data_IF_257626449856
#
_entry.id   IF_257626449856
#
_cell.length_a   1.000
_cell.length_b   1.000
_cell.length_c   1.000
_cell.angle_alpha   90.00
_cell.angle_beta   90.00
_cell.angle_gamma   90.00
#
_symmetry.space_group_name_H-M   'P 1'
#
loop_
_entity.id
_entity.type
_entity.pdbx_description
1 polymer ?
#
# COMPACT_ATOMS: atom_id res chain seq x y z
N UNK A 1 4.74 -64.34 -33.60
CA UNK A 1 5.89 -63.28 -33.65
C UNK A 1 5.50 -62.09 -33.78
N UNK A 2 5.00 -61.08 -32.38
CA UNK A 2 4.33 -59.99 -32.76
C UNK A 2 4.84 -59.19 -31.95
N UNK A 3 5.71 -58.11 -32.00
CA UNK A 3 6.78 -57.43 -31.52
C UNK A 3 5.77 -55.94 -30.88
N UNK A 4 5.51 -55.94 -29.57
CA UNK A 4 5.03 -54.87 -28.77
C UNK A 4 5.83 -53.77 -28.83
N UNK A 5 5.75 -52.43 -30.04
CA UNK A 5 6.59 -50.99 -29.56
C UNK A 5 5.99 -50.46 -28.40
N UNK A 6 6.54 -50.65 -27.48
CA UNK A 6 6.59 -49.29 -26.10
C UNK A 6 7.26 -48.24 -26.57
N UNK A 7 5.91 -47.58 -27.11
CA UNK A 7 6.07 -46.22 -27.13
C UNK A 7 6.07 -44.94 -25.74
N UNK A 8 7.52 -44.62 -25.62
CA UNK A 8 7.85 -43.69 -24.19
C UNK A 8 7.31 -42.58 -24.08
N UNK A 9 6.10 -42.82 -23.41
CA UNK A 9 4.94 -41.14 -23.22
C UNK A 9 5.69 -40.59 -21.90
N UNK A 10 6.37 -39.93 -21.87
CA UNK A 10 6.99 -39.30 -20.71
C UNK A 10 8.28 -38.17 -21.64
N UNK A 11 8.49 -36.87 -21.11
CA UNK A 11 8.24 -35.68 -20.95
C UNK A 11 7.58 -34.72 -21.12
N UNK A 12 6.51 -34.29 -21.41
CA UNK A 12 5.97 -32.99 -21.43
C UNK A 12 5.12 -32.63 -19.83
N UNK A 13 4.91 -33.05 -19.25
CA UNK A 13 4.13 -32.46 -17.78
C UNK A 13 5.57 -31.82 -16.77
N UNK A 14 7.17 -32.06 -17.21
CA UNK A 14 7.70 -31.60 -16.15
C UNK A 14 8.18 -30.55 -16.80
N UNK A 15 8.15 -30.02 -18.24
CA UNK A 15 8.88 -28.98 -18.80
C UNK A 15 7.36 -27.62 -18.10
N UNK A 16 6.41 -27.92 -18.14
CA UNK A 16 4.91 -27.20 -17.77
C UNK A 16 5.01 -26.45 -16.36
N UNK A 17 5.21 -27.38 -15.46
CA UNK A 17 5.33 -27.23 -14.16
C UNK A 17 6.59 -26.52 -13.57
N UNK A 18 7.51 -26.36 -14.65
CA UNK A 18 9.04 -25.48 -14.41
C UNK A 18 8.82 -23.64 -14.49
N UNK A 19 7.56 -23.51 -15.72
CA UNK A 19 7.62 -22.88 -16.58
C UNK A 19 6.34 -21.78 -15.61
N UNK A 20 5.80 -22.42 -14.26
CA UNK A 20 4.20 -21.68 -13.33
C UNK A 20 5.26 -21.20 -12.59
N UNK A 21 6.61 -21.53 -11.95
CA UNK A 21 7.36 -20.76 -10.97
C UNK A 21 7.93 -19.52 -11.36
N UNK A 22 8.30 -19.54 -12.58
CA UNK A 22 9.61 -18.28 -12.89
C UNK A 22 8.23 -17.17 -13.09
N UNK A 23 7.27 -17.24 -13.13
CA UNK A 23 6.21 -16.20 -13.28
C UNK A 23 5.39 -15.28 -11.83
N UNK A 24 6.33 -15.45 -10.80
CA UNK A 24 5.54 -15.33 -9.26
C UNK A 24 6.86 -14.46 -9.20
N UNK A 25 8.16 -14.06 -10.07
CA UNK A 25 9.34 -13.59 -9.19
C UNK A 25 8.93 -12.11 -9.71
N UNK A 26 8.31 -10.98 -10.14
CA UNK A 26 8.27 -9.80 -10.88
C UNK A 26 7.37 -8.74 -10.40
N UNK A 27 7.74 -8.66 -8.75
CA UNK A 27 7.16 -7.72 -7.83
C UNK A 27 9.35 -6.96 -7.78
N UNK A 28 9.64 -6.36 -8.31
CA UNK A 28 10.74 -5.63 -8.79
C UNK A 28 10.81 -4.30 -7.84
N UNK A 29 11.35 -4.09 -6.67
CA UNK A 29 11.87 -2.92 -5.81
C UNK A 29 10.63 -2.91 -4.58
N UNK A 30 9.87 -3.86 -4.09
CA UNK A 30 8.88 -3.07 -3.41
C UNK A 30 8.76 -4.19 -1.75
N UNK A 31 8.68 -3.97 -0.68
CA UNK A 31 8.68 -4.66 0.20
C UNK A 31 7.64 -6.03 0.80
N UNK A 32 8.55 -6.79 0.82
CA UNK A 32 7.33 -8.27 1.09
C UNK A 32 7.54 -8.45 2.52
N UNK A 33 6.44 -9.20 3.17
CA UNK A 33 6.39 -9.77 4.45
C UNK A 33 7.37 -10.61 4.85
N UNK A 34 7.40 -10.68 5.72
CA UNK A 34 8.71 -11.89 6.27
C UNK A 34 7.78 -12.92 6.71
N UNK A 35 8.22 -14.04 6.97
CA UNK A 35 7.14 -15.20 7.65
C UNK A 35 6.65 -14.76 8.95
N UNK A 36 5.63 -14.85 9.90
CA UNK A 36 5.36 -14.09 11.34
C UNK A 36 3.92 -14.97 11.62
N UNK A 37 3.38 -14.13 12.61
CA UNK A 37 1.99 -14.74 13.13
C UNK A 37 0.66 -14.02 12.34
N UNK A 38 1.01 -14.28 11.05
CA UNK A 38 0.01 -13.40 10.17
C UNK A 38 0.27 -14.66 8.84
N UNK A 39 -0.76 -14.57 7.86
CA UNK A 39 -0.98 -14.99 6.94
C UNK A 39 -0.16 -13.90 5.82
N UNK A 40 0.40 -14.58 4.48
CA UNK A 40 1.35 -14.00 3.42
C UNK A 40 0.28 -13.94 2.31
N UNK A 41 -0.30 -13.32 2.13
CA UNK A 41 -1.08 -13.63 0.28
C UNK A 41 -1.00 -12.71 -0.33
N UNK A 42 -0.36 -12.67 -1.89
CA UNK A 42 -0.63 -11.69 -2.83
C UNK A 42 0.30 -10.73 -2.32
N UNK A 43 1.33 -11.01 -1.42
CA UNK A 43 2.19 -9.85 -0.80
C UNK A 43 1.91 -9.00 0.58
N UNK A 44 0.26 -9.34 0.37
CA UNK A 44 -0.36 -8.80 1.87
C UNK A 44 0.00 -9.28 3.00
N UNK A 45 0.16 -9.14 3.98
CA UNK A 45 0.23 -9.44 5.48
C UNK A 45 -1.62 -9.70 6.04
N UNK A 46 -2.16 -10.40 6.66
CA UNK A 46 -3.64 -10.77 6.85
C UNK A 46 -3.35 -10.94 7.87
N UNK A 47 -3.68 -10.22 8.98
CA UNK A 47 -3.68 -10.33 10.25
C UNK A 47 -5.23 -11.12 10.82
N UNK A 48 -5.48 -11.54 11.51
CA UNK A 48 -6.48 -11.89 12.11
C UNK A 48 -6.79 -12.04 14.15
N UNK A 49 -7.77 -10.86 13.91
CA UNK A 49 -8.15 -10.96 15.43
C UNK A 49 -9.39 -11.92 15.53
N UNK A 50 -10.54 -11.65 17.00
CA UNK A 50 -11.74 -11.83 17.16
C UNK A 50 -12.64 -11.32 16.68
N UNK A 51 -12.67 -9.60 15.70
CA UNK A 51 -12.93 -8.97 15.62
C UNK A 51 -13.00 -8.23 14.45
N UNK A 52 -11.56 -8.14 14.29
CA UNK A 52 -11.39 -7.68 12.82
C UNK A 52 -10.03 -8.47 12.13
N UNK A 53 -10.25 -8.56 10.77
CA UNK A 53 -9.17 -9.22 9.96
C UNK A 53 -8.68 -7.74 8.92
N UNK A 54 -7.38 -7.44 9.05
CA UNK A 54 -6.61 -6.54 8.40
C UNK A 54 -5.79 -7.02 7.31
N UNK A 55 -5.68 -6.73 6.21
CA UNK A 55 -4.56 -7.40 5.12
C UNK A 55 -3.94 -5.42 5.13
N UNK A 56 -2.54 -5.46 4.96
CA UNK A 56 -1.67 -4.48 5.04
C UNK A 56 -0.90 -4.84 3.73
N UNK A 57 -0.17 -3.82 2.99
CA UNK A 57 1.29 -3.68 2.05
C UNK A 57 1.36 -2.39 1.78
N UNK A 58 2.67 -2.00 2.00
CA UNK A 58 3.47 -0.68 1.55
C UNK A 58 3.34 -0.71 -0.01
N UNK A 59 3.06 -0.16 -0.51
CA UNK A 59 2.89 0.09 -1.95
C UNK A 59 2.58 1.56 -2.42
N UNK A 60 2.69 1.97 -3.35
CA UNK A 60 3.35 3.19 -3.87
C UNK A 60 1.31 3.76 -4.33
N UNK A 61 1.22 4.72 -4.24
CA UNK A 61 0.05 5.50 -4.15
C UNK A 61 -0.17 5.51 -5.58
N UNK A 62 -1.01 5.18 -6.30
CA UNK A 62 -2.26 5.08 -7.75
C UNK A 62 -2.45 6.54 -8.04
N UNK A 63 -3.05 7.52 -7.35
CA UNK A 63 -3.97 8.47 -7.66
C UNK A 63 -3.04 9.33 -8.03
N UNK A 64 -3.64 10.51 -8.35
CA UNK A 64 -3.27 11.35 -9.23
C UNK A 64 -2.18 12.28 -8.84
N UNK A 65 -2.12 12.44 -7.86
CA UNK A 65 -0.52 13.26 -7.13
C UNK A 65 0.21 12.58 -7.14
N UNK A 66 1.04 12.46 -8.59
CA UNK A 66 2.39 11.73 -8.72
C UNK A 66 3.36 11.76 -7.76
N UNK A 67 3.78 12.71 -7.17
CA UNK A 67 4.46 13.35 -6.06
C UNK A 67 4.71 12.92 -5.00
N UNK A 68 3.01 12.79 -4.61
CA UNK A 68 2.66 12.16 -3.22
C UNK A 68 4.15 11.01 -2.83
N UNK A 69 4.42 9.76 -3.82
CA UNK A 69 4.94 9.05 -3.64
C UNK A 69 6.29 9.15 -3.69
N UNK A 70 7.28 10.69 -3.65
CA UNK A 70 8.35 11.32 -3.67
C UNK A 70 8.36 12.23 -2.41
N UNK A 71 7.39 12.01 -1.37
CA UNK A 71 6.95 13.37 -0.16
C UNK A 71 6.42 12.51 0.92
N UNK A 72 6.20 11.05 0.78
CA UNK A 72 5.88 9.91 1.71
C UNK A 72 5.62 8.54 1.47
N UNK A 73 6.44 7.56 2.46
CA UNK A 73 6.00 6.52 2.37
C UNK A 73 4.60 6.09 2.51
N UNK A 74 3.48 4.72 2.03
CA UNK A 74 2.46 5.15 2.15
C UNK A 74 2.36 3.18 1.65
N UNK A 75 1.48 3.08 2.53
CA UNK A 75 1.00 1.94 2.96
C UNK A 75 -0.24 1.78 2.84
N UNK A 76 -0.76 0.51 2.07
CA UNK A 76 -2.01 0.05 1.74
C UNK A 76 -2.67 -0.72 2.95
N UNK A 77 -3.74 -0.41 3.01
CA UNK A 77 -4.79 -1.03 4.29
C UNK A 77 -6.12 -1.31 4.18
N UNK A 78 -6.71 -2.69 4.22
CA UNK A 78 -7.93 -2.94 4.12
C UNK A 78 -7.86 -3.68 5.84
N UNK A 79 -9.50 -3.09 6.58
CA UNK A 79 -9.64 -3.41 7.37
C UNK A 79 -11.78 -3.83 7.30
N UNK A 80 -11.46 -5.26 7.60
CA UNK A 80 -13.19 -5.81 7.53
C UNK A 80 -13.46 -6.08 9.36
N UNK A 81 -14.72 -5.93 9.78
CA UNK A 81 -15.51 -6.60 10.86
C UNK A 81 -15.61 -7.92 10.38
N UNK A 82 -14.83 -8.83 11.36
CA UNK A 82 -15.67 -10.08 11.39
C UNK A 82 -16.66 -10.44 12.29
N UNK A 83 -16.83 -9.93 13.39
CA UNK A 83 -17.75 -9.95 14.63
C UNK A 83 -18.87 -9.47 14.03
N UNK A 84 -19.90 -10.05 15.36
CA UNK A 84 -21.46 -9.64 14.79
C UNK A 84 -21.65 -8.26 15.87
N UNK A 85 -20.98 -7.81 15.98
CA UNK A 85 -21.02 -6.39 16.89
C UNK A 85 -20.15 -5.33 16.20
N UNK A 86 -20.67 -4.18 16.12
CA UNK A 86 -20.38 -2.85 15.98
C UNK A 86 -18.50 -2.85 16.76
N UNK A 87 -17.79 -2.75 15.57
CA UNK A 87 -16.14 -2.23 16.38
C UNK A 87 -15.88 -1.03 15.70
N UNK A 88 -14.99 -0.20 16.82
CA UNK A 88 -14.10 0.82 16.76
C UNK A 88 -12.41 0.60 15.87
N UNK A 89 -12.13 1.49 14.39
CA UNK A 89 -11.31 1.57 14.64
C UNK A 89 -10.33 2.61 15.13
N UNK A 90 -9.71 2.49 16.14
CA UNK A 90 -9.07 3.45 16.58
C UNK A 90 -7.96 3.91 15.43
N UNK A 91 -7.34 5.35 15.83
CA UNK A 91 -6.58 6.04 15.24
C UNK A 91 -5.27 5.36 15.15
N UNK A 92 -4.83 5.58 16.17
CA UNK A 92 -3.47 4.80 16.93
C UNK A 92 -3.06 3.05 16.86
N UNK A 93 -4.13 2.73 15.98
CA UNK A 93 -3.89 0.76 15.01
C UNK A 93 -2.71 0.61 14.53
N UNK A 94 -1.91 1.88 13.81
CA UNK A 94 -1.12 1.50 12.93
C UNK A 94 -0.16 2.77 13.17
N UNK A 95 1.57 2.11 12.97
CA UNK A 95 2.61 2.74 13.14
C UNK A 95 3.60 1.75 12.56
N UNK A 96 5.03 2.57 12.59
CA UNK A 96 6.15 1.59 11.62
C UNK A 96 6.99 1.76 12.78
N UNK A 97 7.93 0.94 12.91
CA UNK A 97 8.90 1.07 13.21
C UNK A 97 10.54 0.81 12.23
N UNK A 98 11.44 1.62 12.51
CA UNK A 98 12.51 1.28 11.33
C UNK A 98 13.60 1.91 11.84
N UNK A 99 15.04 1.31 12.30
CA UNK A 99 16.10 1.95 12.72
C UNK A 99 16.00 2.25 13.90
N UNK A 100 14.53 1.55 15.07
CA UNK A 100 14.55 2.15 16.38
C UNK A 100 13.73 3.15 16.72
N UNK A 101 13.18 4.01 15.60
CA UNK A 101 12.30 4.88 15.40
C UNK A 101 11.09 4.54 15.02
N UNK A 102 10.05 5.38 16.01
CA UNK A 102 8.26 4.79 15.57
C UNK A 102 8.22 5.72 15.06
N UNK A 103 7.20 5.58 13.63
CA UNK A 103 6.79 6.66 12.69
C UNK A 103 5.00 6.69 12.86
N UNK A 104 4.53 7.50 12.99
CA UNK A 104 2.72 7.51 12.93
C UNK A 104 2.62 7.99 11.59
N UNK A 105 1.59 7.84 10.96
CA UNK A 105 1.33 8.29 10.07
C UNK A 105 0.83 9.67 9.68
N UNK A 106 0.96 10.85 8.83
CA UNK A 106 0.49 11.39 8.36
C UNK A 106 -0.73 12.09 8.41
N UNK A 107 -1.31 13.04 9.00
CA UNK A 107 -2.75 13.42 9.14
C UNK A 107 -3.37 13.88 7.49
N UNK A 108 -4.23 13.63 6.76
CA UNK A 108 -4.96 13.79 5.58
C UNK A 108 -5.03 15.32 5.50
N UNK A 109 -5.12 16.37 6.32
CA UNK A 109 -4.92 17.42 6.37
C UNK A 109 -3.77 18.31 6.23
N UNK A 110 -2.81 17.61 6.82
CA UNK A 110 -1.15 17.83 6.89
C UNK A 110 -1.04 18.00 5.46
N UNK A 111 -1.59 16.31 4.77
CA UNK A 111 -1.11 16.56 3.28
C UNK A 111 -1.62 17.22 2.09
N UNK A 112 -2.82 17.24 2.67
CA UNK A 112 -3.53 18.63 1.17
C UNK A 112 -3.27 19.75 1.81
N UNK A 113 -3.24 20.42 3.21
CA UNK A 113 -2.49 21.79 3.15
C UNK A 113 -0.89 21.72 2.65
N UNK A 114 0.02 20.79 2.54
CA UNK A 114 1.11 21.02 1.60
C UNK A 114 1.60 20.99 0.63
N UNK A 115 0.51 20.41 -0.21
CA UNK A 115 0.30 20.08 -1.41
C UNK A 115 -0.52 21.85 -1.97
N UNK A 116 -1.14 22.31 -0.99
CA UNK A 116 -2.02 23.32 -1.08
C UNK A 116 -0.88 24.58 -1.44
N UNK A 117 -0.14 24.88 -0.39
CA UNK A 117 1.15 25.85 -0.42
C UNK A 117 2.23 25.33 -1.38
N UNK A 118 2.48 24.02 -1.97
CA UNK A 118 3.12 23.92 -2.89
C UNK A 118 2.59 24.72 -4.51
N UNK A 119 1.12 24.26 -4.93
CA UNK A 119 0.59 24.76 -5.85
C UNK A 119 0.55 26.36 -5.87
N UNK A 120 0.51 27.05 -4.77
CA UNK A 120 0.63 28.56 -4.47
C UNK A 120 1.91 29.45 -4.66
N UNK A 121 3.21 28.26 -4.28
CA UNK A 121 4.68 28.61 -4.56
C UNK A 121 4.73 28.54 -6.01
N UNK A 122 4.42 27.50 -6.53
CA UNK A 122 4.46 27.58 -8.27
C UNK A 122 4.57 28.72 -8.35
N UNK A 123 3.08 28.95 -8.26
CA UNK A 123 2.35 30.42 -9.13
C UNK A 123 2.69 31.59 -9.10
N UNK A 124 3.53 31.87 -8.06
CA UNK A 124 4.46 33.07 -7.89
C UNK A 124 5.73 33.10 -7.89
N UNK A 125 6.73 31.65 -8.43
CA UNK A 125 7.77 31.14 -8.68
C UNK A 125 8.50 31.99 -9.98
N UNK A 126 7.29 32.21 -10.98
CA UNK A 126 7.51 33.28 -12.26
C UNK A 126 6.96 34.45 -12.58
N UNK A 127 7.04 35.79 -11.71
CA UNK A 127 6.28 36.54 -12.09
C UNK A 127 7.02 37.50 -13.29
N UNK A 128 7.66 36.73 -14.54
CA UNK A 128 7.65 37.28 -15.43
C UNK A 128 7.39 36.33 -17.11
N UNK A 129 6.73 35.19 -16.04
CA UNK A 129 5.59 34.29 -16.98
C UNK A 129 4.29 34.94 -16.63
N UNK A 130 4.22 36.00 -17.59
CA UNK A 130 2.93 36.84 -17.64
C UNK A 130 1.98 35.90 -19.02
N UNK A 131 2.23 34.69 -19.28
CA UNK A 131 0.97 34.42 -19.79
C UNK A 131 -0.10 33.64 -18.90
N UNK A 132 -0.70 34.59 -18.61
CA UNK A 132 -2.30 34.22 -18.47
C UNK A 132 -3.02 33.46 -18.64
N UNK A 133 -2.39 32.19 -19.76
CA UNK A 133 -3.13 31.33 -20.21
C UNK A 133 -2.62 30.22 -19.89
N UNK A 134 -2.02 29.32 -19.22
CA UNK A 134 -2.24 28.99 -18.75
C UNK A 134 -2.58 28.56 -17.70
N UNK A 135 -4.16 27.69 -17.99
CA UNK A 135 -4.98 27.82 -16.80
C UNK A 135 -4.58 26.46 -16.06
N UNK A 136 -3.64 26.56 -14.70
CA UNK A 136 -4.04 25.80 -14.14
C UNK A 136 -5.19 25.01 -13.86
N UNK A 137 -5.44 23.65 -14.34
CA UNK A 137 -6.01 22.51 -14.74
C UNK A 137 -6.58 22.80 -13.13
N UNK A 138 -7.34 23.40 -13.06
CA UNK A 138 -8.23 23.56 -11.50
C UNK A 138 -9.17 22.66 -11.31
N UNK A 139 -9.72 22.12 -12.31
CA UNK A 139 -10.21 20.52 -12.43
C UNK A 139 -9.61 19.34 -12.51
N UNK A 140 -8.44 19.47 -12.80
CA UNK A 140 -7.64 17.94 -12.24
C UNK A 140 -7.00 18.37 -11.23
N UNK A 141 -7.07 19.23 -10.43
CA UNK A 141 -6.49 19.51 -9.34
C UNK A 141 -7.36 19.17 -8.01
N UNK A 142 -8.79 19.46 -8.48
CA UNK A 142 -9.98 19.25 -8.10
C UNK A 142 -10.08 18.12 -7.66
N UNK A 143 -10.11 17.10 -8.99
CA UNK A 143 -9.84 16.19 -8.96
C UNK A 143 -9.34 15.10 -8.36
N UNK A 144 -7.69 15.38 -8.45
CA UNK A 144 -6.87 14.90 -7.64
C UNK A 144 -7.05 14.97 -6.07
N UNK A 145 -7.50 15.97 -5.63
CA UNK A 145 -8.20 16.28 -4.04
C UNK A 145 -9.11 15.24 -4.17
N UNK A 146 -10.27 15.67 -4.24
CA UNK A 146 -11.38 14.53 -3.97
C UNK A 146 -10.79 12.78 -4.05
N UNK A 147 -9.73 12.74 -5.41
CA UNK A 147 -9.55 11.30 -5.29
C UNK A 147 -8.48 10.89 -3.64
N UNK A 148 -7.83 11.81 -3.45
CA UNK A 148 -6.42 11.62 -2.03
C UNK A 148 -7.65 11.39 -0.88
N UNK A 149 -8.39 12.32 -0.80
CA UNK A 149 -9.85 12.35 -0.11
C UNK A 149 -10.41 10.55 0.16
N UNK A 150 -10.69 10.39 -0.93
CA UNK A 150 -11.71 9.01 -1.17
C UNK A 150 -10.71 8.04 -0.85
N UNK A 151 -9.23 7.98 -1.36
CA UNK A 151 -8.17 6.75 -1.16
C UNK A 151 -7.73 6.97 0.52
N UNK A 152 -7.99 7.78 1.23
CA UNK A 152 -7.04 7.97 2.38
C UNK A 152 -7.71 6.97 3.39
N UNK A 153 -7.60 6.26 4.26
CA UNK A 153 -8.08 4.85 5.11
C UNK A 153 -8.95 5.98 6.31
N UNK A 154 -9.92 5.72 6.40
CA UNK A 154 -10.90 6.09 7.29
C UNK A 154 -11.15 5.69 8.32
N UNK A 155 -10.48 6.13 9.28
CA UNK A 155 -11.06 5.58 10.85
C UNK A 155 -12.39 5.62 11.54
N UNK A 156 -12.53 4.88 12.74
CA UNK A 156 -13.79 5.08 13.19
C UNK A 156 -14.29 3.54 13.49
N UNK A 157 -15.92 3.62 13.63
CA UNK A 157 -16.61 2.34 13.42
C UNK A 157 -16.99 2.00 12.24
N UNK A 158 -17.02 0.66 12.13
CA UNK A 158 -17.27 -0.80 11.22
C UNK A 158 -18.41 -1.06 11.92
N UNK A 159 -19.45 -1.36 11.08
CA UNK A 159 -20.30 -2.21 11.41
C UNK A 159 -19.95 -3.36 11.44
N UNK A 160 -20.94 -4.76 11.88
CA UNK A 160 -20.89 -6.18 11.39
C UNK A 160 -20.77 -6.27 9.88
N UNK A 161 -19.07 -7.34 9.09
CA UNK A 161 -19.71 -7.27 7.75
C UNK A 161 -19.16 -6.11 6.69
N UNK A 162 -19.02 -5.25 8.03
CA UNK A 162 -18.50 -3.90 6.98
C UNK A 162 -16.77 -3.90 6.65
N UNK A 163 -16.29 -3.16 5.85
CA UNK A 163 -14.85 -3.44 5.35
C UNK A 163 -14.91 -1.68 4.94
N UNK A 164 -13.47 -1.35 5.41
CA UNK A 164 -12.55 0.14 4.96
C UNK A 164 -11.66 -0.14 4.43
N UNK A 165 -11.25 0.19 3.17
CA UNK A 165 -9.66 0.46 2.55
C UNK A 165 -9.31 1.67 2.02
N UNK A 166 -8.07 1.84 2.38
CA UNK A 166 -7.25 3.12 1.73
C UNK A 166 -6.04 3.09 1.99
N UNK A 167 -5.29 3.89 2.14
CA UNK A 167 -3.62 4.50 2.58
C UNK A 167 -3.44 5.05 3.40
N UNK A 168 -2.33 4.99 4.47
CA UNK A 168 -1.63 5.49 5.50
C UNK A 168 -0.47 5.87 4.61
N UNK A 169 0.04 7.07 5.05
CA UNK A 169 1.06 7.93 4.60
C UNK A 169 1.69 8.12 5.67
N UNK A 170 3.30 7.88 5.20
CA UNK A 170 4.07 7.69 6.50
C UNK A 170 5.60 9.07 5.90
N UNK A 171 6.48 8.77 6.92
CA UNK A 171 7.82 9.67 6.38
C UNK A 171 8.03 9.00 5.34
N UNK A 172 9.00 10.03 4.91
CA UNK A 172 9.36 9.55 3.44
C UNK A 172 10.92 9.14 3.45
N UNK A 173 11.74 9.05 4.90
CA UNK A 173 12.67 8.35 5.11
C UNK A 173 12.60 6.42 5.41
N UNK A 174 11.27 6.35 5.55
CA UNK A 174 11.11 4.91 5.30
C UNK A 174 11.26 4.03 3.88
N UNK A 175 10.91 5.10 2.81
CA UNK A 175 12.03 4.80 1.50
C UNK A 175 12.72 4.46 1.14
N UNK A 176 14.09 4.41 2.33
CA UNK A 176 15.34 3.89 2.23
C UNK A 176 15.52 2.80 2.98
N UNK A 177 14.73 2.76 4.21
CA UNK A 177 14.61 1.40 4.94
C UNK A 177 15.08 -0.07 4.29
N UNK A 178 15.64 -0.45 5.12
CA UNK A 178 15.62 -2.46 4.79
C UNK A 178 14.63 -3.14 4.55
N UNK A 179 14.63 -2.84 6.21
CA UNK A 179 13.33 -3.69 6.93
C UNK A 179 12.32 -2.39 7.79
N UNK A 180 11.53 -2.60 7.66
CA UNK A 180 10.14 -1.94 8.60
C UNK A 180 9.51 -2.95 9.34
N UNK A 181 9.20 -2.64 10.40
CA UNK A 181 7.94 -3.69 11.42
C UNK A 181 6.57 -2.45 11.31
N UNK A 182 6.04 -2.96 10.68
CA UNK A 182 4.26 -2.28 10.73
C UNK A 182 3.38 -2.79 11.72
N UNK A 183 3.36 -1.92 12.59
CA UNK A 183 2.43 -2.55 13.77
C UNK A 183 1.26 -2.34 13.26
N UNK A 184 -0.27 -3.51 13.29
CA UNK A 184 -1.68 -3.48 13.08
C UNK A 184 -2.25 -3.92 14.30
N UNK A 185 -3.02 -3.03 15.11
CA UNK A 185 -3.70 -3.79 15.95
C UNK A 185 -2.89 -4.68 16.80
N UNK A 186 -1.55 -4.15 17.32
CA UNK A 186 -0.64 -4.13 18.25
C UNK A 186 -0.09 -5.75 17.61
N UNK A 187 0.05 -6.31 16.69
CA UNK A 187 0.52 -7.11 16.01
C UNK A 187 1.72 -6.46 14.88
N UNK A 188 2.81 -6.90 15.02
CA UNK A 188 4.08 -6.36 14.29
C UNK A 188 4.14 -7.39 13.34
N UNK A 189 4.21 -6.51 12.07
CA UNK A 189 4.70 -7.47 10.22
C UNK A 189 5.30 -7.02 9.96
N UNK A 190 6.57 -7.64 10.42
CA UNK A 190 8.00 -7.67 9.51
C UNK A 190 8.29 -7.46 8.06
N UNK A 191 8.27 -6.46 7.09
CA UNK A 191 8.72 -6.65 6.45
C UNK A 191 9.98 -6.09 5.74
N UNK A 192 10.61 -6.94 4.85
CA UNK A 192 12.25 -6.65 4.47
C UNK A 192 12.22 -6.07 2.52
N UNK A 193 12.50 -4.85 2.03
CA UNK A 193 13.02 -4.72 0.91
C UNK A 193 13.34 -5.65 -0.51
N UNK A 194 12.82 -6.03 -1.15
CA UNK A 194 12.96 -7.05 -2.41
C UNK A 194 13.96 -6.32 -2.78
N UNK A 195 15.34 -7.01 -3.16
CA UNK A 195 16.29 -7.09 -3.98
C UNK A 195 15.71 -6.77 -5.41
#
# INVERSE_FOLDING_TARGET
MTRTSMITMIPKILTISILLTVLAGCALGGYLPLPGEYQIEEGFAIIRTDSLQVAVRPQSYRGGYRDLNNNFFSVYVMVRNVSTEKVKLPMESFSIVSGGRQYDYVDLEYILSSYHQQMVLEQWQDPFNLDPLQPVDQEQNMEDYYELMASYLSFGDLQPGAAKEGYLFYDRNLNRAQELIFDALGIPVTYSKGI
#
